data_IF_867579382589
#
_entry.id   IF_867579382589
#
_cell.length_a   1.000
_cell.length_b   1.000
_cell.length_c   1.000
_cell.angle_alpha   90.00
_cell.angle_beta   90.00
_cell.angle_gamma   90.00
#
_symmetry.space_group_name_H-M   'P 1'
#
loop_
_entity.id
_entity.type
_entity.pdbx_description
1 polymer ?
#
# COMPACT_ATOMS: atom_id res chain seq x y z
N UNK A 1 6.62 39.83 -22.85
CA UNK A 1 7.68 39.25 -22.29
C UNK A 1 7.56 38.07 -21.40
N UNK A 2 8.29 36.84 -22.64
CA UNK A 2 8.33 35.71 -22.17
C UNK A 2 8.75 35.01 -21.43
N UNK A 3 8.33 34.34 -19.43
CA UNK A 3 8.76 33.14 -19.16
C UNK A 3 8.81 31.81 -19.32
N UNK A 4 9.72 31.41 -19.94
CA UNK A 4 9.74 30.05 -20.75
C UNK A 4 9.77 29.26 -19.03
N UNK A 5 8.67 28.10 -18.64
CA UNK A 5 8.98 26.94 -18.43
C UNK A 5 9.63 26.04 -18.79
N UNK A 6 10.71 25.88 -18.55
CA UNK A 6 11.92 25.09 -19.23
C UNK A 6 11.41 23.83 -19.10
N UNK A 7 10.50 23.15 -19.98
CA UNK A 7 10.65 21.22 -19.68
C UNK A 7 11.72 20.73 -20.41
N UNK A 8 12.45 20.26 -19.60
CA UNK A 8 13.48 19.67 -20.35
C UNK A 8 12.99 18.19 -21.51
N UNK A 9 13.14 18.27 -22.43
CA UNK A 9 12.65 17.23 -23.09
C UNK A 9 13.56 15.68 -22.70
N UNK A 10 12.41 14.73 -22.70
CA UNK A 10 12.95 13.12 -22.62
C UNK A 10 13.03 12.74 -21.60
N UNK A 11 11.94 13.03 -20.01
CA UNK A 11 12.15 12.05 -19.07
C UNK A 11 10.50 11.91 -19.11
N UNK A 12 9.97 10.95 -19.84
CA UNK A 12 8.68 10.49 -19.64
C UNK A 12 8.41 10.32 -17.52
N UNK A 13 7.34 10.94 -17.38
CA UNK A 13 7.21 10.70 -15.74
C UNK A 13 6.74 9.16 -15.49
N UNK A 14 7.81 8.24 -14.65
CA UNK A 14 7.57 6.94 -14.89
C UNK A 14 7.19 6.99 -13.53
N UNK A 15 6.08 5.66 -13.02
CA UNK A 15 5.70 5.23 -12.30
C UNK A 15 6.79 4.36 -11.22
N UNK A 16 7.41 4.60 -10.45
CA UNK A 16 8.93 4.35 -9.48
C UNK A 16 7.89 3.93 -8.17
N UNK A 17 7.45 2.86 -8.11
CA UNK A 17 6.92 2.09 -7.07
C UNK A 17 7.11 0.27 -7.00
N UNK A 18 8.40 -0.02 -6.67
CA UNK A 18 8.85 -1.31 -7.04
C UNK A 18 7.61 -2.72 -6.23
N UNK A 19 6.61 -1.91 -4.76
CA UNK A 19 6.21 -2.71 -4.31
C UNK A 19 5.26 -2.37 -5.06
N UNK A 20 4.32 -3.58 -5.53
CA UNK A 20 3.35 -3.86 -5.90
C UNK A 20 2.08 -4.17 -5.09
N UNK A 21 1.46 -4.56 -4.55
CA UNK A 21 0.54 -4.97 -3.75
C UNK A 21 -0.59 -4.00 -3.14
N UNK A 22 0.48 -2.73 -3.08
CA UNK A 22 -0.29 -1.67 -2.03
C UNK A 22 -0.96 -0.79 -3.50
N UNK A 23 -0.61 -0.95 -5.08
CA UNK A 23 -1.23 -0.66 -5.51
C UNK A 23 -2.69 -0.82 -5.79
N UNK A 24 -2.95 -2.28 -5.51
CA UNK A 24 -4.56 -2.84 -5.51
C UNK A 24 -4.90 -2.81 -4.40
N UNK A 25 -3.80 -2.62 -2.66
CA UNK A 25 -4.28 -2.47 -1.96
C UNK A 25 -3.59 -1.66 -0.57
N UNK A 26 -3.95 0.31 -1.02
CA UNK A 26 -3.29 1.13 -0.65
C UNK A 26 -3.80 0.92 0.90
N UNK A 27 -2.67 1.43 1.91
CA UNK A 27 -3.60 1.45 3.51
C UNK A 27 -4.34 2.48 3.48
N UNK A 28 -4.16 3.85 2.87
CA UNK A 28 -5.38 4.78 2.55
C UNK A 28 -5.61 4.51 1.20
N UNK A 29 -7.02 5.16 1.01
CA UNK A 29 -7.68 4.48 -0.64
C UNK A 29 -7.83 6.01 -1.47
N UNK A 30 -7.56 7.12 -0.31
CA UNK A 30 -8.30 8.28 -0.67
C UNK A 30 -7.33 9.37 -0.23
N UNK A 31 -6.26 10.47 -0.71
CA UNK A 31 -6.34 11.98 0.19
C UNK A 31 -7.41 12.42 -0.19
N UNK A 32 -7.63 13.84 1.12
CA UNK A 32 -8.15 15.00 0.73
C UNK A 32 -7.22 16.28 1.55
N UNK A 33 -7.57 17.53 0.34
CA UNK A 33 -7.20 18.59 0.84
C UNK A 33 -7.89 19.55 0.55
N UNK A 34 -8.29 20.48 1.33
CA UNK A 34 -8.68 21.36 1.23
C UNK A 34 -8.15 22.67 0.28
N UNK A 35 -8.84 23.24 -0.78
CA UNK A 35 -7.70 24.67 -1.45
C UNK A 35 -7.89 25.76 -0.80
N UNK A 36 -6.87 26.36 -0.46
CA UNK A 36 -6.28 27.12 0.47
C UNK A 36 -7.07 28.70 0.23
N UNK A 37 -6.68 29.77 0.37
CA UNK A 37 -7.37 31.06 0.09
C UNK A 37 -7.68 31.59 -1.11
N UNK A 38 -7.07 31.16 -2.07
CA UNK A 38 -7.82 31.53 -3.14
C UNK A 38 -7.93 30.15 -4.19
N UNK A 39 -8.84 30.71 -5.24
CA UNK A 39 -9.32 29.39 -6.36
C UNK A 39 -8.41 29.03 -6.84
N UNK A 40 -8.31 27.83 -7.39
CA UNK A 40 -7.09 27.11 -8.17
C UNK A 40 -7.87 26.72 -9.43
N UNK A 41 -7.06 26.66 -10.19
CA UNK A 41 -7.39 26.11 -11.88
C UNK A 41 -6.98 25.03 -12.33
N UNK A 42 -7.57 23.57 -11.87
CA UNK A 42 -7.09 22.09 -12.41
C UNK A 42 -7.65 21.73 -13.66
N UNK A 43 -6.68 21.56 -14.49
CA UNK A 43 -7.13 21.57 -15.93
C UNK A 43 -7.73 22.77 -16.68
N UNK A 44 -9.34 22.58 -16.97
CA UNK A 44 -10.29 23.77 -17.48
C UNK A 44 -11.22 24.01 -16.14
N UNK A 45 -11.22 23.46 -15.20
CA UNK A 45 -11.87 23.37 -13.93
C UNK A 45 -11.34 24.61 -13.07
N UNK A 46 -12.46 25.64 -12.91
CA UNK A 46 -11.97 26.57 -11.66
C UNK A 46 -12.59 25.66 -10.35
N UNK A 47 -11.57 25.69 -9.53
CA UNK A 47 -11.92 24.66 -8.12
C UNK A 47 -12.09 26.01 -6.78
N UNK A 48 -13.24 26.59 -6.52
CA UNK A 48 -13.35 27.73 -5.67
C UNK A 48 -12.45 27.47 -4.50
N UNK A 49 -11.69 28.69 -3.43
CA UNK A 49 -10.94 28.31 -2.20
C UNK A 49 -12.65 27.72 -1.16
N UNK A 50 -11.40 27.32 -0.35
CA UNK A 50 -12.15 26.41 1.05
C UNK A 50 -13.11 25.07 0.46
N UNK A 51 -12.78 24.52 -0.80
CA UNK A 51 -13.37 23.72 -1.50
C UNK A 51 -12.69 21.96 -1.05
N UNK A 52 -13.25 21.07 -0.77
CA UNK A 52 -12.76 20.13 -0.35
C UNK A 52 -12.21 19.10 -1.86
N UNK A 53 -11.28 18.69 -1.91
CA UNK A 53 -10.66 17.84 -3.04
C UNK A 53 -10.29 16.26 -2.44
N UNK A 54 -10.98 15.42 -3.23
CA UNK A 54 -10.38 14.00 -3.01
C UNK A 54 -9.64 13.69 -3.69
N UNK A 55 -8.32 13.13 -3.89
CA UNK A 55 -7.63 12.37 -4.91
C UNK A 55 -7.99 10.94 -4.40
N UNK A 56 -8.85 9.91 -5.01
CA UNK A 56 -9.30 8.83 -4.63
C UNK A 56 -8.04 7.82 -5.58
N UNK A 57 -7.24 7.22 -5.32
CA UNK A 57 -5.72 6.92 -6.07
C UNK A 57 -6.34 5.48 -6.07
N UNK A 58 -7.06 4.89 -4.97
CA UNK A 58 -7.15 3.57 -5.10
C UNK A 58 -8.25 3.33 -6.86
N UNK A 59 -9.03 3.88 -6.92
CA UNK A 59 -9.83 4.23 -8.50
C UNK A 59 -8.85 4.44 -9.57
N UNK A 60 -7.64 5.30 -9.36
CA UNK A 60 -6.87 5.68 -10.71
C UNK A 60 -5.85 4.54 -10.78
N UNK A 61 -5.62 3.68 -9.30
CA UNK A 61 -4.69 2.57 -9.74
C UNK A 61 -5.46 1.15 -10.00
N UNK A 62 -6.77 1.22 -10.48
CA UNK A 62 -7.50 0.10 -11.14
C UNK A 62 -7.68 1.12 -12.28
N UNK A 63 -7.71 1.80 -12.70
CA UNK A 63 -7.49 2.75 -13.95
C UNK A 63 -7.49 1.93 -15.43
N UNK A 64 -7.86 1.25 -16.56
CA UNK A 64 -7.14 0.49 -17.55
C UNK A 64 -6.49 1.35 -18.19
N UNK A 65 -6.71 2.93 -18.97
CA UNK A 65 -6.23 3.35 -19.40
C UNK A 65 -4.49 3.79 -18.95
N UNK A 66 -3.82 3.20 -17.48
CA UNK A 66 -3.19 3.61 -17.02
C UNK A 66 -2.17 2.17 -16.57
N UNK A 67 -3.31 1.29 -16.17
CA UNK A 67 -2.97 -0.13 -16.21
C UNK A 67 -3.83 -1.60 -16.74
N UNK A 68 -2.86 -1.62 -18.12
CA UNK A 68 -3.50 -2.89 -18.49
C UNK A 68 -3.35 -4.06 -17.41
N UNK A 69 -4.75 -4.99 -17.19
CA UNK A 69 -4.89 -6.07 -16.38
C UNK A 69 -4.96 -4.95 -14.88
N UNK A 70 -5.69 -4.23 -15.10
CA UNK A 70 -6.12 -3.36 -13.61
C UNK A 70 -5.85 -4.18 -12.51
N UNK A 71 -7.12 -5.20 -12.19
CA UNK A 71 -7.08 -5.94 -11.16
C UNK A 71 -6.32 -6.90 -10.73
N UNK A 72 -5.30 -7.50 -11.61
CA UNK A 72 -4.13 -8.21 -11.66
C UNK A 72 -2.95 -7.70 -10.78
N UNK A 73 -2.74 -8.78 -9.78
CA UNK A 73 -1.17 -8.83 -9.23
C UNK A 73 0.10 -9.07 -10.28
N UNK A 74 0.68 -7.87 -10.76
CA UNK A 74 1.26 -8.37 -11.99
C UNK A 74 2.86 -7.92 -11.64
N UNK A 75 4.01 -7.96 -10.72
CA UNK A 75 4.69 -7.34 -10.33
C UNK A 75 5.71 -7.36 -11.26
N UNK A 76 6.35 -7.65 -12.03
CA UNK A 76 6.69 -7.95 -13.27
C UNK A 76 6.55 -6.47 -14.09
N UNK A 77 5.31 -5.98 -13.80
CA UNK A 77 4.88 -4.31 -14.69
C UNK A 77 6.04 -3.24 -14.22
N UNK A 78 6.35 -3.44 -13.25
CA UNK A 78 7.49 -2.78 -12.54
C UNK A 78 9.01 -2.95 -12.67
N UNK A 79 9.23 -4.10 -13.13
CA UNK A 79 10.89 -4.87 -13.72
C UNK A 79 11.30 -4.09 -15.26
N UNK A 80 10.22 -4.08 -16.22
CA UNK A 80 10.01 -2.94 -17.42
C UNK A 80 10.43 -1.85 -17.24
N UNK A 81 10.98 -0.94 -18.26
CA UNK A 81 11.21 0.60 -18.18
C UNK A 81 10.47 1.40 -19.20
N UNK A 82 9.23 0.37 -19.75
CA UNK A 82 8.49 0.76 -21.42
C UNK A 82 6.67 0.82 -20.84
N UNK A 83 6.37 0.62 -19.49
CA UNK A 83 5.18 0.72 -19.30
C UNK A 83 4.76 2.02 -19.09
N UNK A 84 4.48 2.85 -20.28
CA UNK A 84 4.13 4.82 -19.57
C UNK A 84 2.39 4.40 -19.16
N UNK A 85 3.04 4.73 -17.76
CA UNK A 85 2.15 4.90 -17.08
C UNK A 85 2.15 6.11 -16.29
N UNK A 86 0.90 6.69 -15.78
CA UNK A 86 0.84 8.17 -15.69
C UNK A 86 1.61 8.72 -14.03
N UNK A 87 2.36 9.69 -14.01
CA UNK A 87 3.30 9.28 -12.47
C UNK A 87 2.30 9.70 -11.13
N UNK A 88 1.39 10.27 -11.51
CA UNK A 88 0.50 10.10 -10.39
C UNK A 88 -0.75 9.20 -9.88
N UNK A 89 -0.76 8.03 -11.43
CA UNK A 89 -1.66 7.10 -11.48
C UNK A 89 -1.51 5.91 -10.16
N UNK A 90 -0.50 5.94 -9.49
CA UNK A 90 -0.30 5.12 -8.58
C UNK A 90 0.05 6.06 -7.31
N UNK A 91 -0.21 6.54 -6.26
CA UNK A 91 0.36 7.35 -5.44
C UNK A 91 0.11 6.24 -4.09
N UNK A 92 0.91 4.95 -3.22
CA UNK A 92 0.60 4.41 -1.78
C UNK A 92 0.87 5.64 -0.79
N UNK A 93 2.19 6.30 -0.62
CA UNK A 93 2.69 6.70 -0.60
C UNK A 93 2.36 8.09 -0.29
N UNK A 94 1.14 8.84 -0.87
CA UNK A 94 0.95 10.69 -1.59
C UNK A 94 2.55 10.57 -2.46
N UNK A 95 2.64 12.24 -2.70
CA UNK A 95 3.14 12.72 -3.50
C UNK A 95 3.66 14.46 -2.83
N UNK A 96 4.50 14.90 -2.50
CA UNK A 96 5.47 16.20 -2.34
C UNK A 96 5.20 16.24 -1.19
N UNK A 97 4.99 17.61 -0.14
CA UNK A 97 5.45 18.12 1.30
C UNK A 97 4.94 17.46 2.25
N UNK A 98 3.75 16.72 1.71
CA UNK A 98 2.72 16.14 2.42
C UNK A 98 2.71 14.14 2.02
N UNK A 99 3.72 13.97 1.53
CA UNK A 99 3.70 12.45 1.27
C UNK A 99 4.30 11.54 2.62
N UNK A 100 4.42 10.38 2.83
CA UNK A 100 4.21 9.75 4.47
C UNK A 100 6.23 9.92 4.46
N UNK A 101 6.16 10.21 5.34
CA UNK A 101 7.02 10.21 6.06
C UNK A 101 7.83 9.35 6.42
N UNK A 102 7.06 8.24 6.34
CA UNK A 102 7.62 6.51 7.10
C UNK A 102 7.50 5.73 5.98
N UNK A 103 7.38 6.67 4.55
CA UNK A 103 7.66 5.52 2.96
C UNK A 103 9.14 4.70 2.68
N UNK A 104 10.46 5.38 3.51
CA UNK A 104 11.43 4.58 3.22
C UNK A 104 11.37 3.20 4.51
N UNK A 105 11.27 3.64 5.64
CA UNK A 105 10.85 3.06 6.78
C UNK A 105 9.84 1.23 6.13
N UNK A 106 8.69 2.08 5.73
CA UNK A 106 7.83 1.01 5.30
C UNK A 106 8.07 0.03 4.80
N UNK A 107 9.24 0.77 3.26
CA UNK A 107 9.37 -0.06 2.44
C UNK A 107 10.82 -0.69 2.87
N UNK A 108 11.63 -0.49 3.72
CA UNK A 108 12.44 -1.53 4.31
C UNK A 108 11.75 -2.74 4.48
N UNK A 109 11.44 -2.22 5.97
CA UNK A 109 10.67 -3.02 6.56
C UNK A 109 9.69 -4.42 5.53
N UNK A 110 9.15 -3.94 4.86
CA UNK A 110 8.38 -4.95 3.93
C UNK A 110 9.17 -5.55 3.11
N UNK A 111 9.88 -4.83 2.38
CA UNK A 111 11.15 -5.61 1.67
C UNK A 111 11.96 -6.98 2.74
N UNK A 112 12.21 -6.89 3.90
CA UNK A 112 12.93 -7.35 4.59
C UNK A 112 12.06 -8.56 5.00
N UNK A 113 11.41 -8.33 5.89
CA UNK A 113 10.24 -9.30 6.32
C UNK A 113 9.74 -10.32 4.82
N UNK A 114 9.43 -9.67 3.65
CA UNK A 114 9.09 -10.50 2.43
C UNK A 114 10.13 -11.71 2.42
N UNK A 115 11.57 -11.04 2.24
CA UNK A 115 12.68 -11.61 1.69
C UNK A 115 12.47 -13.01 2.70
N UNK A 116 12.71 -12.52 4.02
CA UNK A 116 13.14 -13.34 5.49
C UNK A 116 11.85 -14.41 5.31
N UNK A 117 10.87 -14.27 5.02
CA UNK A 117 9.64 -14.91 4.77
C UNK A 117 9.88 -15.86 3.34
N UNK A 118 10.09 -15.53 2.51
CA UNK A 118 10.00 -16.28 1.27
C UNK A 118 11.72 -17.28 1.28
N UNK A 119 12.29 -16.91 1.66
CA UNK A 119 13.78 -17.46 1.73
C UNK A 119 13.60 -18.60 2.74
N UNK A 120 12.85 -18.84 4.11
CA UNK A 120 12.83 -19.85 4.91
C UNK A 120 11.20 -20.65 4.13
N UNK A 121 10.42 -19.73 4.28
CA UNK A 121 9.22 -20.85 3.96
C UNK A 121 8.17 -20.53 2.33
N UNK A 122 8.08 -22.14 2.02
CA UNK A 122 6.98 -21.76 1.11
C UNK A 122 5.36 -21.25 1.88
N UNK A 123 5.14 -20.49 1.37
CA UNK A 123 3.98 -19.83 1.81
C UNK A 123 2.71 -20.42 0.71
N UNK A 124 1.64 -20.75 1.37
CA UNK A 124 0.45 -21.23 0.59
C UNK A 124 -0.56 -20.83 1.46
N UNK A 125 -1.91 -20.40 0.27
CA UNK A 125 -3.33 -20.35 1.39
C UNK A 125 -3.86 -21.28 1.45
N UNK A 126 -4.47 -21.75 3.23
CA UNK A 126 -5.54 -22.42 3.69
C UNK A 126 -6.07 -23.01 2.62
N UNK A 127 -6.39 -24.56 2.70
CA UNK A 127 -7.50 -25.28 1.72
C UNK A 127 -8.64 -25.14 2.17
N UNK A 128 -9.26 -24.36 1.26
CA UNK A 128 -10.67 -24.28 1.94
C UNK A 128 -11.07 -22.70 2.25
N UNK A 129 -10.05 -22.14 2.15
CA UNK A 129 -9.72 -20.32 2.11
C UNK A 129 -10.24 -19.93 0.70
N UNK A 130 -11.52 -19.08 0.89
CA UNK A 130 -11.93 -18.00 0.27
C UNK A 130 -11.25 -16.59 -0.87
N UNK A 131 -12.03 -15.92 -1.16
CA UNK A 131 -10.83 -15.02 -1.67
C UNK A 131 -11.81 -14.05 -0.71
N UNK A 132 -10.30 -13.28 -0.43
CA UNK A 132 -10.61 -12.26 0.72
C UNK A 132 -10.93 -10.84 0.29
N UNK A 133 -12.43 -10.10 0.32
CA UNK A 133 -12.22 -8.83 0.00
C UNK A 133 -11.99 -7.54 0.71
N UNK A 134 -11.52 -6.13 0.10
CA UNK A 134 -11.17 -5.03 0.97
C UNK A 134 -12.13 -4.99 1.54
N UNK A 135 -12.27 -3.83 2.70
CA UNK A 135 -12.98 -3.14 3.11
C UNK A 135 -12.39 -1.91 3.73
N UNK A 136 -13.51 -0.89 3.99
CA UNK A 136 -12.65 0.34 4.43
C UNK A 136 -13.08 0.35 6.00
N UNK A 137 -11.61 0.37 6.88
CA UNK A 137 -12.57 0.66 8.46
C UNK A 137 -11.40 1.38 8.61
N UNK A 138 -11.41 2.67 8.32
CA UNK A 138 -10.28 3.96 8.29
C UNK A 138 -9.21 3.47 7.70
N UNK A 139 -9.08 2.53 7.42
CA UNK A 139 -7.80 2.30 6.55
C UNK A 139 -8.38 0.93 5.64
N UNK A 140 -8.21 0.46 4.88
CA UNK A 140 -8.14 -0.15 3.63
C UNK A 140 -7.34 -1.90 4.74
N UNK A 141 -8.27 -2.32 4.96
CA UNK A 141 -8.18 -3.98 5.92
C UNK A 141 -8.85 -5.12 4.98
N UNK A 142 -8.47 -6.16 5.12
CA UNK A 142 -9.47 -7.29 4.47
C UNK A 142 -10.57 -7.56 5.08
N UNK A 143 -11.57 -8.03 4.69
CA UNK A 143 -13.02 -7.90 5.80
C UNK A 143 -13.33 -9.43 5.73
N UNK A 144 -12.01 -10.51 5.92
CA UNK A 144 -11.92 -11.66 6.95
C UNK A 144 -10.47 -11.77 7.17
N UNK A 145 -10.04 -12.90 8.27
CA UNK A 145 -9.12 -13.41 8.07
C UNK A 145 -8.61 -13.65 6.48
N UNK A 146 -6.74 -13.75 6.77
CA UNK A 146 -6.54 -14.16 5.54
C UNK A 146 -5.53 -15.39 5.95
N UNK A 147 -6.20 -16.66 5.71
CA UNK A 147 -5.04 -17.93 6.47
C UNK A 147 -3.93 -18.67 5.49
N UNK A 148 -2.95 -18.58 5.82
CA UNK A 148 -1.90 -19.28 5.09
C UNK A 148 -0.95 -19.99 5.25
N UNK A 149 -1.02 -21.09 5.13
CA UNK A 149 0.46 -22.35 5.18
C UNK A 149 1.66 -21.53 4.92
N UNK A 150 2.50 -22.14 6.56
CA UNK A 150 4.12 -21.95 6.31
C UNK A 150 4.80 -23.28 5.91
N UNK A 151 5.49 -23.58 4.76
CA UNK A 151 6.23 -24.56 4.82
C UNK A 151 7.59 -24.45 4.90
N UNK A 152 8.43 -24.82 5.89
CA UNK A 152 9.67 -24.66 5.74
C UNK A 152 10.40 -25.30 4.64
N UNK A 153 11.13 -24.31 3.78
CA UNK A 153 12.15 -24.83 2.34
C UNK A 153 13.19 -25.51 3.38
N UNK A 154 12.64 -26.99 3.23
CA UNK A 154 14.14 -27.99 3.03
C UNK A 154 15.66 -27.65 2.83
N UNK A 155 16.27 -27.03 3.47
CA UNK A 155 17.76 -26.55 3.19
C UNK A 155 18.43 -27.61 2.81
N UNK A 156 18.63 -28.03 1.14
CA UNK A 156 19.30 -29.20 1.25
C UNK A 156 20.60 -30.00 1.46
N UNK A 157 20.54 -30.79 2.39
CA UNK A 157 21.57 -31.37 2.88
C UNK A 157 20.75 -32.59 3.56
N UNK A 158 20.92 -33.88 3.18
CA UNK A 158 20.55 -34.82 3.66
C UNK A 158 20.72 -35.23 5.20
N UNK A 159 19.12 -35.94 5.40
CA UNK A 159 19.58 -36.36 6.54
C UNK A 159 17.63 -36.42 7.53
N UNK A 160 17.35 -37.22 7.11
CA UNK A 160 15.79 -36.78 8.06
C UNK A 160 15.50 -36.93 9.17
N UNK A 161 14.79 -35.93 9.92
CA UNK A 161 14.01 -35.99 11.05
C UNK A 161 13.03 -35.09 10.83
N UNK A 162 11.94 -36.13 10.79
CA UNK A 162 10.32 -35.56 11.24
C UNK A 162 10.50 -34.61 12.09
N UNK A 163 10.24 -33.82 12.22
CA UNK A 163 10.16 -32.77 13.69
C UNK A 163 8.80 -32.16 12.96
N UNK A 164 7.47 -32.75 12.94
CA UNK A 164 6.09 -31.89 13.55
C UNK A 164 5.99 -30.49 14.20
N UNK A 165 6.19 -29.11 13.93
CA UNK A 165 5.75 -28.74 14.46
C UNK A 165 4.64 -27.64 14.27
N UNK A 166 3.39 -28.31 14.75
CA UNK A 166 2.50 -27.38 15.27
C UNK A 166 2.10 -26.13 15.94
N UNK A 167 3.18 -24.64 14.96
CA UNK A 167 3.23 -23.30 15.61
C UNK A 167 1.85 -22.58 15.82
N UNK A 168 1.04 -23.24 16.55
CA UNK A 168 0.37 -21.79 16.88
C UNK A 168 0.76 -20.51 17.20
N UNK A 169 1.12 -19.82 16.13
CA UNK A 169 1.58 -18.47 16.65
C UNK A 169 0.87 -17.32 17.19
N UNK A 170 0.58 -17.98 18.51
CA UNK A 170 -0.20 -17.14 19.24
C UNK A 170 0.53 -15.65 19.45
N UNK A 171 0.21 -14.57 18.84
CA UNK A 171 0.27 -13.12 18.88
C UNK A 171 -0.39 -12.57 20.21
N UNK A 172 -0.48 -13.35 20.97
CA UNK A 172 -1.44 -12.64 22.23
C UNK A 172 -0.17 -12.03 23.36
N UNK A 173 0.45 -10.75 22.76
CA UNK A 173 0.69 -9.85 23.77
C UNK A 173 0.07 -9.05 24.20
N UNK A 174 -0.26 -9.54 25.66
CA UNK A 174 -0.85 -8.37 26.59
C UNK A 174 -0.46 -6.98 26.49
N UNK A 175 -0.77 -5.76 25.66
CA UNK A 175 -0.68 -5.14 26.42
C UNK A 175 -1.84 -4.25 27.10
N UNK A 176 -1.47 -4.37 28.28
CA UNK A 176 -2.21 -3.88 29.50
C UNK A 176 -2.55 -2.03 29.68
N UNK A 177 -3.39 -1.67 28.78
CA UNK A 177 -3.63 -0.46 28.42
C UNK A 177 -4.72 0.06 30.06
N UNK A 178 -4.08 -0.03 31.31
CA UNK A 178 -4.74 0.19 32.88
C UNK A 178 -5.72 1.76 31.94
N UNK A 179 -6.97 1.28 32.18
CA UNK A 179 -8.28 2.09 32.62
C UNK A 179 -8.10 2.93 34.08
N UNK A 180 -7.24 4.12 33.72
CA UNK A 180 -7.24 4.90 34.82
C UNK A 180 -8.10 6.49 34.85
N UNK A 181 -9.42 6.25 34.33
CA UNK A 181 -10.00 8.03 33.90
C UNK A 181 -11.22 8.00 34.99
N UNK A 182 -10.32 8.31 36.03
CA UNK A 182 -11.49 8.56 37.74
C UNK A 182 -12.04 9.94 37.42
N UNK A 183 -13.14 10.10 36.99
CA UNK A 183 -13.92 10.60 37.29
C UNK A 183 -14.68 10.76 38.48
N UNK A 184 -13.80 11.71 39.60
CA UNK A 184 -14.23 12.40 40.42
C UNK A 184 -15.52 13.35 40.24
N UNK A 185 -16.39 12.92 41.35
CA UNK A 185 -17.79 13.97 41.48
C UNK A 185 -17.80 14.42 42.63
N UNK A 186 -17.71 16.22 42.72
CA UNK A 186 -17.67 17.03 43.54
C UNK A 186 -17.18 17.95 43.29
N UNK A 187 -17.93 19.25 43.53
CA UNK A 187 -18.87 20.10 43.94
C UNK A 187 -19.15 21.19 43.58
#
# INVERSE_FOLDING_TARGET
MKTGLGTRPGRQPRCHHPLSPRRLYPLIPANARVVPDRDIRVGDFVVPRKTLITLCHYATSRDSRHFPAPDSFRPERWLRRDVPCHPFASLPFGVGKRSCVGRRVAELEIHQALAQILLRFEVRPEPGGGRVRPMTRTLLVPEAAINLQFLTRGTGTGGGHRGGLNGDLDLGGDLDLGTDLDLSSGS
#
